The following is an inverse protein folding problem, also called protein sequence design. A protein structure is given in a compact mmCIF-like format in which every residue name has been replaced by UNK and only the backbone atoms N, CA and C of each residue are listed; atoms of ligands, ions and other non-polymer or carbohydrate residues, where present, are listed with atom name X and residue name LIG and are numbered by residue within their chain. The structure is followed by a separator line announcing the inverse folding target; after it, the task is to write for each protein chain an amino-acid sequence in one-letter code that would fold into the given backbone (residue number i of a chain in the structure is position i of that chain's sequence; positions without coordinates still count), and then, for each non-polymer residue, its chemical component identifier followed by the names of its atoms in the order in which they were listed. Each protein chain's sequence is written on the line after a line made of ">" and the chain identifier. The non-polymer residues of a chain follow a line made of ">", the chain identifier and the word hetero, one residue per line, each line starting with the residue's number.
data_IF_496556896677
#
_entry.id   IF_496556896677
#
_cell.length_a   1.000
_cell.length_b   1.000
_cell.length_c   1.000
_cell.angle_alpha   90.00
_cell.angle_beta   90.00
_cell.angle_gamma   90.00
#
_symmetry.space_group_name_H-M   'P 1'
#
loop_
_entity.id
_entity.type
_entity.pdbx_description
1 polymer ?
#
# COMPACT_ATOMS: atom_id res chain seq x y z
N UNK A 1 0.98 -17.45 -15.88
CA UNK A 1 1.56 -16.69 -15.07
C UNK A 1 2.93 -15.39 -15.62
N UNK A 2 2.38 -14.31 -15.82
CA UNK A 2 3.28 -13.11 -16.55
C UNK A 2 4.29 -12.34 -15.73
N UNK A 3 5.74 -12.84 -15.45
CA UNK A 3 6.66 -12.40 -14.78
C UNK A 3 7.14 -10.75 -15.31
N UNK A 4 6.97 -9.94 -14.25
CA UNK A 4 7.92 -8.23 -14.07
C UNK A 4 8.57 -8.55 -13.26
N UNK A 5 9.41 -7.06 -13.15
CA UNK A 5 11.04 -7.13 -12.62
C UNK A 5 10.48 -7.64 -11.13
N UNK A 6 9.28 -6.71 -10.55
CA UNK A 6 9.28 -6.74 -9.26
C UNK A 6 7.83 -7.61 -8.67
N UNK A 7 6.96 -8.06 -9.69
CA UNK A 7 6.05 -8.82 -9.49
C UNK A 7 5.16 -9.48 -10.23
N UNK A 8 4.15 -10.34 -10.15
CA UNK A 8 3.69 -11.03 -11.22
C UNK A 8 2.08 -10.90 -11.83
N UNK A 9 1.78 -10.99 -12.61
CA UNK A 9 0.45 -11.19 -13.05
C UNK A 9 0.19 -12.59 -13.75
N UNK A 10 -0.83 -12.72 -13.25
CA UNK A 10 -1.82 -13.76 -13.55
C UNK A 10 -3.24 -13.26 -14.52
N UNK A 11 -3.51 -13.24 -15.63
CA UNK A 11 -4.58 -13.18 -16.09
C UNK A 11 -5.56 -14.69 -16.34
N UNK A 12 -6.78 -14.60 -16.35
CA UNK A 12 -7.63 -15.73 -16.42
C UNK A 12 -8.59 -15.27 -17.12
N UNK A 13 -9.26 -15.96 -18.22
CA UNK A 13 -10.32 -16.01 -18.72
C UNK A 13 -11.75 -16.24 -17.81
N UNK A 14 -12.91 -15.60 -17.92
CA UNK A 14 -13.65 -14.89 -16.68
C UNK A 14 -13.81 -14.62 -15.67
N UNK A 15 -12.29 -14.72 -15.16
CA UNK A 15 -11.55 -13.98 -13.71
C UNK A 15 -11.23 -12.81 -13.73
N UNK A 16 -10.60 -12.51 -12.33
CA UNK A 16 -9.81 -11.53 -12.10
C UNK A 16 -8.60 -11.69 -12.86
N UNK A 17 -7.88 -10.41 -13.20
CA UNK A 17 -6.23 -10.60 -12.69
C UNK A 17 -5.83 -10.28 -11.64
N UNK A 18 -5.18 -11.08 -11.70
CA UNK A 18 -4.38 -11.01 -9.71
C UNK A 18 -2.86 -10.40 -10.33
N UNK A 19 -2.42 -9.58 -9.51
CA UNK A 19 -1.24 -9.00 -8.86
C UNK A 19 -0.51 -9.31 -7.99
N UNK A 20 0.43 -10.14 -7.68
CA UNK A 20 0.91 -10.60 -6.37
C UNK A 20 2.77 -10.69 -6.76
N UNK A 21 3.03 -10.00 -5.47
CA UNK A 21 4.60 -10.11 -5.19
C UNK A 21 5.00 -11.44 -4.70
N UNK A 22 6.01 -12.13 -5.55
CA UNK A 22 6.91 -13.63 -5.22
C UNK A 22 7.38 -13.08 -3.88
N UNK A 23 8.18 -12.32 -3.37
CA UNK A 23 8.75 -11.95 -2.35
C UNK A 23 8.04 -11.89 -0.97
N UNK A 24 6.75 -11.72 -1.32
CA UNK A 24 5.59 -11.46 -0.09
C UNK A 24 5.47 -12.66 0.76
N UNK A 25 5.89 -13.82 0.02
CA UNK A 25 5.26 -15.33 0.50
C UNK A 25 4.15 -15.72 0.13
N UNK A 26 3.11 -15.25 -0.64
CA UNK A 26 1.69 -15.52 -1.05
C UNK A 26 1.81 -16.51 -1.83
N UNK A 27 1.07 -17.59 -1.49
CA UNK A 27 0.87 -18.74 -2.52
C UNK A 27 -0.66 -18.48 -3.81
N UNK A 28 0.13 -18.92 -4.35
CA UNK A 28 -1.22 -19.36 -5.39
C UNK A 28 -2.03 -20.63 -5.40
N UNK A 29 -3.13 -20.47 -5.17
CA UNK A 29 -3.80 -21.96 -5.05
C UNK A 29 -4.78 -21.46 -6.37
N UNK A 30 -5.27 -22.62 -6.53
CA UNK A 30 -6.35 -23.39 -7.77
C UNK A 30 -7.71 -23.72 -7.25
N UNK A 31 -8.45 -23.35 -7.73
CA UNK A 31 -9.88 -23.92 -7.44
C UNK A 31 -10.50 -23.90 -8.93
N UNK A 32 -11.26 -24.95 -9.56
CA UNK A 32 -12.34 -24.37 -10.68
C UNK A 32 -12.00 -24.01 -11.80
N UNK A 33 -10.42 -24.33 -11.91
CA UNK A 33 -10.00 -23.56 -13.34
C UNK A 33 -9.39 -22.24 -12.98
N UNK A 34 -9.50 -21.36 -11.66
CA UNK A 34 -9.14 -20.00 -11.52
C UNK A 34 -7.90 -20.27 -10.62
N UNK A 35 -7.51 -19.17 -10.50
CA UNK A 35 -6.13 -19.07 -9.38
C UNK A 35 -6.78 -17.76 -8.54
N UNK A 36 -6.11 -18.07 -7.05
CA UNK A 36 -6.57 -17.10 -6.12
C UNK A 36 -4.95 -17.09 -5.45
N UNK A 37 -5.33 -16.17 -4.29
CA UNK A 37 -3.95 -15.45 -3.48
C UNK A 37 -4.21 -16.08 -2.04
N UNK A 38 -3.17 -17.27 -1.50
CA UNK A 38 -3.50 -17.45 -0.60
C UNK A 38 -2.70 -16.26 0.70
N UNK A 39 -3.53 -15.32 0.58
CA UNK A 39 -3.30 -14.45 2.19
C UNK A 39 -2.79 -14.63 3.09
N UNK A 40 -3.00 -15.51 4.09
CA UNK A 40 -2.72 -15.77 5.17
C UNK A 40 -1.46 -16.85 5.28
N UNK A 41 -1.43 -17.91 3.93
CA UNK A 41 -0.53 -18.27 3.65
C UNK A 41 -0.92 -20.13 4.02
N UNK A 42 -2.08 -20.62 4.95
CA UNK A 42 -2.34 -21.66 5.39
C UNK A 42 -2.58 -22.71 4.16
N UNK A 43 -2.38 -22.20 2.94
CA UNK A 43 -2.87 -23.57 2.18
C UNK A 43 -4.27 -23.74 1.51
N UNK A 44 -5.20 -23.23 2.08
CA UNK A 44 -6.75 -23.53 2.13
C UNK A 44 -6.70 -22.00 1.10
N UNK A 45 -8.18 -22.05 0.21
CA UNK A 45 -8.51 -21.11 -0.41
C UNK A 45 -9.63 -20.75 0.85
N UNK A 46 -9.43 -19.43 1.64
CA UNK A 46 -10.68 -18.92 2.52
C UNK A 46 -11.85 -18.43 1.75
N UNK A 47 -12.88 -18.16 2.24
CA UNK A 47 -13.91 -17.24 1.65
C UNK A 47 -13.56 -15.69 1.36
N UNK A 48 -12.86 -15.54 2.64
CA UNK A 48 -12.53 -13.71 1.98
C UNK A 48 -11.20 -13.68 0.90
N UNK A 49 -10.50 -15.04 0.26
CA UNK A 49 -9.58 -14.86 -0.62
C UNK A 49 -10.38 -15.18 -2.17
N UNK A 50 -11.29 -15.83 -1.78
CA UNK A 50 -12.02 -15.99 -3.01
C UNK A 50 -12.98 -15.24 -3.64
N UNK A 51 -12.10 -14.46 -4.59
CA UNK A 51 -13.10 -13.24 -5.52
C UNK A 51 -14.31 -13.65 -5.62
N UNK A 52 -14.82 -14.80 -6.13
CA UNK A 52 -15.93 -15.24 -6.29
C UNK A 52 -17.52 -15.02 -5.39
N UNK A 53 -17.04 -14.96 -4.34
CA UNK A 53 -18.04 -14.33 -3.30
C UNK A 53 -18.31 -12.45 -3.43
N UNK A 54 -19.43 -12.28 -2.76
CA UNK A 54 -19.20 -10.88 -2.51
C UNK A 54 -18.72 -10.04 -1.67
N UNK A 55 -18.11 -8.85 -1.88
CA UNK A 55 -17.25 -7.96 -0.84
C UNK A 55 -18.08 -8.31 0.68
N UNK A 56 -19.10 -8.71 0.97
CA UNK A 56 -19.65 -8.91 2.34
C UNK A 56 -19.56 -10.18 2.95
N UNK A 57 -19.49 -11.26 2.09
CA UNK A 57 -19.59 -12.35 2.66
C UNK A 57 -17.76 -12.33 2.38
N UNK A 58 -17.23 -11.67 2.04
CA UNK A 58 -15.19 -12.14 2.20
C UNK A 58 -14.81 -11.16 3.30
N UNK A 59 -16.02 -9.86 3.72
CA UNK A 59 -15.70 -9.27 4.92
C UNK A 59 -15.79 -9.50 6.03
N UNK A 60 -17.00 -10.19 6.29
CA UNK A 60 -17.49 -10.85 6.99
C UNK A 60 -16.79 -12.03 7.36
N UNK A 61 -16.02 -13.33 6.58
CA UNK A 61 -15.16 -14.00 7.08
C UNK A 61 -14.32 -13.79 7.45
N UNK A 62 -12.90 -12.59 6.64
CA UNK A 62 -11.98 -12.08 6.93
C UNK A 62 -12.02 -11.32 8.80
N UNK A 63 -13.29 -10.84 9.09
CA UNK A 63 -13.55 -10.11 10.23
C UNK A 63 -13.31 -11.03 11.35
N UNK A 64 -14.20 -12.63 11.44
CA UNK A 64 -13.97 -13.32 12.35
C UNK A 64 -12.64 -13.98 12.33
N UNK A 65 -11.43 -13.49 11.89
CA UNK A 65 -9.94 -13.98 11.47
C UNK A 65 -8.99 -12.84 12.13
N UNK A 66 -9.40 -12.08 12.03
CA UNK A 66 -8.75 -10.35 12.79
C UNK A 66 -8.42 -10.60 14.70
N UNK A 67 -7.97 -10.55 14.99
CA UNK A 67 -7.82 -10.17 16.18
C UNK A 67 -8.12 -8.84 16.47
N UNK A 68 -7.64 -8.64 17.86
CA UNK A 68 -8.67 -7.53 18.57
C UNK A 68 -7.56 -6.21 18.14
N UNK A 69 -6.09 -6.33 18.03
CA UNK A 69 -4.97 -5.76 17.78
C UNK A 69 -5.20 -5.40 16.29
N UNK A 70 -5.48 -6.17 15.40
CA UNK A 70 -5.70 -6.02 13.70
C UNK A 70 -6.76 -5.14 13.79
N UNK A 71 -7.77 -5.84 14.40
CA UNK A 71 -9.37 -4.61 13.92
C UNK A 71 -8.75 -3.20 14.64
N UNK A 72 -8.00 -2.75 15.69
CA UNK A 72 -7.73 -1.79 16.08
C UNK A 72 -7.01 -0.72 15.11
N UNK A 73 -5.74 -1.70 14.90
CA UNK A 73 -5.11 -0.90 13.57
C UNK A 73 -5.66 -0.68 12.18
N UNK A 74 -6.42 -1.31 11.89
CA UNK A 74 -7.40 -1.21 10.82
C UNK A 74 -7.87 0.33 10.90
N UNK A 75 -8.32 0.76 12.37
CA UNK A 75 -9.03 1.80 12.96
C UNK A 75 -8.39 2.94 12.79
N UNK A 76 -7.18 3.00 12.87
CA UNK A 76 -6.46 3.97 13.20
C UNK A 76 -5.85 4.04 11.49
N UNK A 77 -5.54 5.85 11.63
CA UNK A 77 -4.75 6.56 10.35
C UNK A 77 -3.20 6.89 10.49
N UNK A 78 -2.74 7.27 9.08
CA UNK A 78 -1.06 7.39 9.94
C UNK A 78 -1.23 8.46 10.07
N UNK A 79 -0.09 9.19 10.70
CA UNK A 79 0.51 10.50 10.64
C UNK A 79 0.66 10.81 9.10
N UNK A 80 0.76 12.37 8.40
CA UNK A 80 1.32 12.37 7.47
C UNK A 80 2.76 12.36 6.98
N UNK A 81 2.31 11.56 5.73
CA UNK A 81 3.77 10.60 5.00
C UNK A 81 3.96 11.33 3.75
N UNK A 82 5.52 11.40 3.53
CA UNK A 82 6.10 12.08 2.96
C UNK A 82 6.91 11.10 2.03
N UNK A 83 6.60 11.12 0.88
CA UNK A 83 7.35 9.98 -0.11
C UNK A 83 8.37 11.10 -1.12
N UNK A 84 9.65 10.86 -1.05
CA UNK A 84 10.37 10.10 0.00
C UNK A 84 10.65 10.41 1.63
N UNK A 85 10.96 10.16 2.43
CA UNK A 85 11.01 10.78 3.82
C UNK A 85 12.10 11.45 4.30
N UNK A 86 12.24 12.42 4.49
CA UNK A 86 13.94 13.02 4.90
C UNK A 86 14.13 12.40 6.60
N UNK A 87 15.81 12.59 6.83
CA UNK A 87 16.48 11.40 7.82
C UNK A 87 15.61 12.76 9.10
N UNK A 88 15.42 14.00 8.95
CA UNK A 88 15.33 14.94 10.08
C UNK A 88 13.65 15.27 9.29
N UNK A 89 13.14 16.43 11.00
CA UNK A 89 12.61 16.94 10.82
C UNK A 89 11.07 15.79 11.34
N UNK A 90 9.68 16.70 11.66
CA UNK A 90 8.99 16.17 12.12
C UNK A 90 8.12 14.77 11.56
N UNK A 91 8.24 14.33 10.37
CA UNK A 91 7.98 13.54 9.43
C UNK A 91 9.20 12.32 8.76
N UNK A 92 10.37 12.45 9.49
CA UNK A 92 11.28 11.93 9.39
C UNK A 92 11.11 10.43 9.87
N UNK A 93 12.14 10.18 8.66
CA UNK A 93 12.20 8.49 8.92
C UNK A 93 13.88 8.02 8.47
N UNK A 94 13.89 6.73 8.65
CA UNK A 94 15.89 5.92 7.98
C UNK A 94 14.93 4.94 7.25
N UNK A 95 15.95 4.38 6.59
CA UNK A 95 15.75 3.55 5.51
C UNK A 95 17.18 2.76 5.76
N UNK A 96 16.51 1.68 6.43
CA UNK A 96 17.42 0.80 7.44
C UNK A 96 18.25 1.05 7.79
N UNK A 97 18.06 2.05 9.25
CA UNK A 97 18.41 2.53 9.67
C UNK A 97 19.65 3.74 9.88
N UNK A 98 19.41 4.19 8.32
CA UNK A 98 20.51 5.04 8.04
C UNK A 98 19.51 5.77 7.21
N UNK A 99 20.38 7.12 6.58
CA UNK A 99 19.17 8.29 5.66
C UNK A 99 18.79 7.97 4.27
N UNK A 100 18.46 8.11 3.94
CA UNK A 100 17.81 7.54 2.12
C UNK A 100 18.95 7.52 1.36
N UNK A 101 19.79 8.88 1.38
CA UNK A 101 21.13 9.06 0.43
C UNK A 101 22.10 7.71 0.62
N UNK A 102 22.24 7.41 1.99
CA UNK A 102 23.10 6.64 2.36
C UNK A 102 22.92 4.86 2.18
N UNK A 103 21.50 5.05 2.30
CA UNK A 103 21.18 2.89 2.23
C UNK A 103 20.93 3.24 0.86
N UNK A 104 21.44 4.09 -0.53
CA UNK A 104 21.07 3.48 -1.78
C UNK A 104 20.21 2.81 -2.49
N UNK A 105 19.00 2.98 -1.35
CA UNK A 105 17.41 2.60 -2.26
C UNK A 105 17.32 3.53 -3.13
N UNK A 106 15.48 3.35 -3.59
CA UNK A 106 15.35 4.63 -4.63
C UNK A 106 14.40 5.37 -3.38
N UNK A 107 13.96 5.98 -4.25
CA UNK A 107 12.89 6.94 -3.62
C UNK A 107 11.68 6.80 -2.98
N UNK A 108 11.24 5.52 -4.00
CA UNK A 108 9.87 4.85 -3.61
C UNK A 108 9.98 3.76 -2.60
N UNK A 109 11.43 3.52 -2.04
CA UNK A 109 11.14 2.14 -0.66
C UNK A 109 10.35 3.03 -0.02
N UNK A 110 10.08 2.00 1.21
CA UNK A 110 9.10 1.77 2.10
C UNK A 110 9.93 2.34 3.27
N UNK A 111 9.91 3.64 3.97
CA UNK A 111 10.65 3.42 5.04
C UNK A 111 10.63 2.87 6.36
N UNK A 112 11.74 2.80 7.38
CA UNK A 112 11.59 2.43 8.52
C UNK A 112 10.21 2.01 9.31
N UNK A 113 9.92 3.54 9.37
CA UNK A 113 8.29 4.25 10.06
C UNK A 113 7.88 3.86 9.72
N UNK A 114 7.33 3.85 8.49
CA UNK A 114 6.24 3.16 7.45
C UNK A 114 6.00 1.57 7.58
N UNK A 115 6.91 1.05 7.65
CA UNK A 115 6.94 -0.31 7.88
C UNK A 115 6.73 -0.97 9.09
N UNK A 116 7.30 -0.14 10.16
CA UNK A 116 7.00 -0.37 11.86
C UNK A 116 5.14 -0.29 11.78
N UNK A 117 4.34 1.02 11.27
CA UNK A 117 3.45 1.18 11.89
C UNK A 117 2.42 -0.32 11.07
N UNK A 118 2.90 -0.25 9.94
CA UNK A 118 1.90 -1.44 8.48
C UNK A 118 1.97 -2.77 9.54
N UNK A 119 3.32 -3.41 10.04
CA UNK A 119 3.27 -4.80 10.63
C UNK A 119 3.42 -4.61 11.94
N UNK A 120 3.84 -3.62 12.81
CA UNK A 120 3.29 -3.30 14.23
C UNK A 120 2.49 -2.89 14.88
N UNK A 121 1.89 -2.30 14.46
CA UNK A 121 0.59 -1.48 14.58
C UNK A 121 -0.60 -1.84 14.00
N UNK A 122 -0.77 -2.92 12.99
CA UNK A 122 -1.65 -3.36 11.76
C UNK A 122 -2.40 -2.19 11.11
N UNK A 123 -1.95 -0.97 11.21
CA UNK A 123 -2.17 0.19 10.52
C UNK A 123 -2.38 -0.12 8.58
N UNK A 124 -3.37 0.41 8.25
CA UNK A 124 -3.99 0.10 6.82
C UNK A 124 -4.79 1.29 6.00
N UNK A 125 -4.70 2.19 6.59
CA UNK A 125 -5.28 3.63 6.39
C UNK A 125 -4.09 4.68 6.35
N UNK A 126 -3.57 5.08 5.30
CA UNK A 126 -2.28 6.07 5.01
C UNK A 126 -2.44 7.15 4.82
N UNK A 127 -2.17 8.50 4.74
CA UNK A 127 -2.53 9.93 4.53
C UNK A 127 -0.87 10.26 3.76
N UNK A 128 -0.94 10.30 2.67
CA UNK A 128 0.23 11.04 1.54
C UNK A 128 0.16 12.37 1.67
N UNK A 129 0.88 13.18 2.12
CA UNK A 129 1.02 14.58 1.99
C UNK A 129 1.69 15.51 0.72
N UNK A 130 2.85 14.81 0.73
CA UNK A 130 3.78 14.89 -0.15
C UNK A 130 4.85 13.98 -0.74
N UNK A 131 4.58 14.05 -2.06
CA UNK A 131 5.21 13.31 -2.79
C UNK A 131 6.41 13.85 -3.83
N UNK A 132 7.51 13.14 -4.22
CA UNK A 132 8.35 14.17 -5.06
C UNK A 132 7.97 13.64 -6.94
N UNK A 133 7.05 12.91 -7.31
CA UNK A 133 6.56 13.14 -8.43
C UNK A 133 5.35 11.81 -8.92
N UNK A 134 4.62 11.92 -9.40
CA UNK A 134 3.47 10.74 -9.66
C UNK A 134 4.15 9.09 -9.75
N UNK A 135 5.42 9.38 -10.52
CA UNK A 135 6.03 8.11 -10.76
C UNK A 135 6.56 7.59 -9.41
N UNK A 136 7.24 8.46 -8.41
CA UNK A 136 7.51 7.98 -7.38
C UNK A 136 6.53 7.23 -6.73
N UNK A 137 5.41 8.48 -6.74
CA UNK A 137 3.64 7.78 -5.75
C UNK A 137 3.15 6.54 -5.72
N UNK A 138 3.52 6.00 -7.43
CA UNK A 138 2.89 5.00 -8.07
C UNK A 138 3.72 3.54 -7.54
N UNK A 139 4.87 4.17 -7.46
CA UNK A 139 6.05 2.90 -7.32
C UNK A 139 5.73 2.79 -5.93
N UNK A 140 5.92 4.04 -4.91
CA UNK A 140 5.73 3.42 -3.36
C UNK A 140 4.64 2.84 -2.85
N UNK A 141 3.53 3.01 -3.76
CA UNK A 141 1.93 2.01 -3.27
C UNK A 141 2.37 1.62 -3.67
N UNK A 142 2.79 0.76 -5.05
CA UNK A 142 3.23 -0.84 -5.29
C UNK A 142 3.76 -1.49 -4.15
N UNK A 143 4.92 -0.87 -3.83
CA UNK A 143 5.98 -1.15 -2.64
C UNK A 143 5.39 -1.29 -1.21
N UNK A 144 4.16 -0.65 -0.49
CA UNK A 144 3.49 -0.61 0.11
C UNK A 144 2.57 -1.82 0.03
N UNK A 145 2.02 -2.37 -0.74
CA UNK A 145 1.12 -3.60 -1.15
C UNK A 145 1.82 -4.54 -1.30
N UNK A 146 3.04 -4.45 -2.09
CA UNK A 146 3.99 -5.79 -1.54
C UNK A 146 4.44 -6.21 -0.24
N UNK A 147 4.78 -5.11 0.25
CA UNK A 147 4.85 -5.18 1.95
C UNK A 147 3.61 -6.24 2.66
N UNK A 148 2.82 -5.19 2.81
CA UNK A 148 1.86 -5.75 3.31
C UNK A 148 1.39 -7.09 3.01
N UNK A 149 0.87 -7.38 1.69
CA UNK A 149 0.56 -8.39 1.33
C UNK A 149 1.29 -9.66 1.74
N UNK A 150 2.50 -10.00 2.59
CA UNK A 150 3.29 -10.78 3.06
C UNK A 150 2.72 -11.03 4.85
N UNK A 151 2.24 -9.61 5.23
CA UNK A 151 1.80 -9.25 6.73
C UNK A 151 0.49 -10.09 6.75
N UNK A 152 -0.12 -11.04 7.96
CA UNK A 152 -1.07 -11.34 8.81
C UNK A 152 -1.98 -12.18 7.84
N UNK A 153 -3.06 -11.12 7.55
CA UNK A 153 -4.13 -11.51 6.35
C UNK A 153 -3.88 -11.35 5.19
N UNK A 154 -2.83 -10.39 4.81
CA UNK A 154 -2.54 -9.61 3.32
C UNK A 154 -3.34 -8.62 3.45
N UNK A 155 -4.13 -7.88 4.35
CA UNK A 155 -5.09 -6.51 4.03
C UNK A 155 -4.11 -5.84 3.17
N UNK A 156 -4.52 -5.57 2.19
CA UNK A 156 -3.93 -3.92 1.35
C UNK A 156 -4.11 -2.60 1.99
N UNK A 157 -3.10 -1.65 1.49
CA UNK A 157 -3.11 -0.48 2.11
C UNK A 157 -4.29 0.57 1.26
N UNK A 158 -4.88 1.34 1.72
CA UNK A 158 -5.89 2.06 1.45
C UNK A 158 -5.00 3.57 1.56
N UNK A 159 -4.30 3.99 0.79
CA UNK A 159 -3.57 5.17 0.25
C UNK A 159 -4.60 6.40 -0.13
N UNK A 160 -4.68 7.17 0.77
CA UNK A 160 -5.70 8.57 0.78
C UNK A 160 -4.69 9.67 0.75
N UNK A 161 -4.67 10.94 -0.36
CA UNK A 161 -4.24 12.15 -0.35
C UNK A 161 -5.16 13.26 0.12
N UNK A 162 -4.36 14.57 0.45
CA UNK A 162 -5.37 15.70 1.07
C UNK A 162 -4.62 16.49 0.05
N UNK A 163 -5.41 16.72 -1.32
CA UNK A 163 -5.22 17.18 -2.94
C UNK A 163 -6.05 18.53 -2.53
N UNK A 164 -5.17 19.86 -2.35
CA UNK A 164 -5.97 20.86 -2.20
C UNK A 164 -5.93 21.57 -3.96
N UNK A 165 -5.18 20.96 -4.60
CA UNK A 165 -4.79 21.45 -6.14
C UNK A 165 -4.36 22.44 -6.57
N UNK A 166 -3.23 23.10 -4.89
CA UNK A 166 -2.47 24.30 -5.43
C UNK A 166 -1.57 24.38 -6.70
N UNK A 167 -1.42 25.41 -7.19
CA UNK A 167 -0.13 25.86 -8.24
C UNK A 167 1.32 25.86 -7.62
N UNK A 168 1.75 26.05 -6.52
CA UNK A 168 2.85 25.58 -5.72
C UNK A 168 3.77 25.22 -5.08
N UNK A 169 4.08 24.50 -5.82
CA UNK A 169 5.23 22.99 -5.41
C UNK A 169 5.76 23.33 -4.40
N UNK A 170 5.73 24.16 -3.26
CA UNK A 170 6.62 23.93 -2.25
C UNK A 170 5.67 24.22 -0.78
N UNK A 171 4.40 23.85 -1.54
CA UNK A 171 3.01 24.16 -0.43
C UNK A 171 3.44 22.95 0.62
N UNK A 172 3.06 22.86 2.05
CA UNK A 172 3.90 21.56 3.16
C UNK A 172 2.38 20.69 2.36
N UNK A 173 0.85 20.65 2.27
CA UNK A 173 0.25 20.16 2.02
C UNK A 173 0.16 19.60 0.63
N UNK A 174 1.06 20.63 -0.21
CA UNK A 174 0.66 19.99 -2.02
C UNK A 174 1.59 20.03 -2.28
N UNK A 175 3.02 20.01 -1.91
CA UNK A 175 4.58 19.89 -2.74
C UNK A 175 4.44 18.48 -3.87
N UNK A 176 3.25 17.75 -3.96
CA UNK A 176 3.23 16.78 -4.94
C UNK A 176 1.74 16.79 -5.67
N UNK A 177 1.17 17.76 -5.40
CA UNK A 177 -0.05 17.77 -6.40
C UNK A 177 0.05 19.31 -7.19
N UNK A 178 1.06 20.35 -6.73
CA UNK A 178 0.63 21.25 -7.18
C UNK A 178 1.57 21.27 -8.53
N UNK A 179 1.31 21.65 -9.50
CA UNK A 179 2.01 21.99 -10.36
C UNK A 179 2.54 20.30 -11.57
N UNK A 180 2.62 19.68 -10.62
CA UNK A 180 3.04 17.94 -10.98
C UNK A 180 1.92 16.74 -11.44
N UNK A 181 1.07 17.18 -10.59
CA UNK A 181 0.06 16.23 -9.99
C UNK A 181 -0.87 16.37 -10.92
N UNK A 182 -1.62 17.88 -10.39
CA UNK A 182 -2.68 18.58 -10.59
C UNK A 182 -2.66 19.77 -10.83
N UNK A 183 -2.99 20.51 -12.06
CA UNK A 183 -3.23 21.64 -12.75
C UNK A 183 -4.87 22.33 -12.20
N UNK A 184 -5.44 22.03 -11.32
CA UNK A 184 -6.68 22.20 -10.94
C UNK A 184 -6.65 23.58 -10.43
N UNK A 185 -7.42 24.20 -10.02
CA UNK A 185 -7.41 25.72 -8.97
C UNK A 185 -8.02 25.23 -7.75
N UNK A 186 -6.98 25.96 -6.78
CA UNK A 186 -6.87 26.01 -5.51
C UNK A 186 -8.11 25.80 -5.17
N UNK A 187 -8.86 25.27 -3.95
CA UNK A 187 -10.04 25.64 -3.51
C UNK A 187 -10.67 26.89 -3.46
N UNK A 188 -9.75 27.30 -2.79
CA UNK A 188 -10.15 29.34 -2.86
C UNK A 188 -10.36 29.86 -4.36
N UNK A 189 -10.12 29.20 -5.45
CA UNK A 189 -10.07 29.64 -6.63
C UNK A 189 -11.25 29.30 -7.58
N UNK A 190 -12.46 28.11 -6.41
CA UNK A 190 -13.21 27.27 -7.21
C UNK A 190 -14.93 28.60 -6.38
#
# INVERSE_FOLDING_TARGET
>A
VEPHDTYCLIRQDGGQTLGYFPGSGVRILYSDGYAFKDLNRNGILDCYEDWRYTPEERAEDLAKRLSVEEIAGLMLYSSHQAVPTDSVGYWSSTYNGTSLRESGLPHSAVSDKQRKFLRDDNLRAVLVVRVESPRIAAEWNNNMQAFVEGLGQGIPVNISSDPRNETRAWAEYNAGSGGKISLWPSPLGL
#
